data_IF_405491961198
#
_entry.id   IF_405491961198
#
_cell.length_a   1.000
_cell.length_b   1.000
_cell.length_c   1.000
_cell.angle_alpha   90.00
_cell.angle_beta   90.00
_cell.angle_gamma   90.00
#
_symmetry.space_group_name_H-M   'P 1'
#
loop_
_entity.id
_entity.type
_entity.pdbx_description
1 polymer ?
#
# COMPACT_ATOMS: atom_id res chain seq x y z
N UNK A 1 1.00 -7.99 12.75
CA UNK A 1 1.58 -8.60 11.54
C UNK A 1 0.44 -9.65 11.46
N UNK A 2 -0.30 -9.21 9.97
CA UNK A 2 -1.54 -10.20 9.73
C UNK A 2 -1.20 -10.95 8.31
N UNK A 3 -1.81 -12.33 8.67
CA UNK A 3 -1.70 -13.27 7.11
C UNK A 3 -2.58 -12.77 6.49
N UNK A 4 -2.80 -13.20 5.12
CA UNK A 4 -3.66 -13.01 4.12
C UNK A 4 -5.23 -13.30 4.56
N UNK A 5 -5.26 -14.44 5.52
CA UNK A 5 -6.62 -14.89 5.55
C UNK A 5 -6.86 -14.44 6.82
N UNK A 6 -6.23 -13.10 8.03
CA UNK A 6 -6.80 -12.66 8.87
C UNK A 6 -6.80 -11.74 8.72
N UNK A 7 -6.74 -11.09 7.58
CA UNK A 7 -6.97 -9.63 6.52
C UNK A 7 -8.74 -9.97 5.92
N UNK A 8 -8.30 -10.98 5.53
CA UNK A 8 -9.82 -11.60 4.74
C UNK A 8 -10.72 -11.75 5.46
N UNK A 9 -10.85 -12.17 6.96
CA UNK A 9 -12.00 -12.31 8.21
C UNK A 9 -11.95 -10.70 8.36
N UNK A 10 -11.25 -9.99 8.61
CA UNK A 10 -11.19 -8.94 9.68
C UNK A 10 -12.38 -7.97 8.03
N UNK A 11 -11.95 -7.90 7.21
CA UNK A 11 -12.87 -7.32 5.75
C UNK A 11 -14.07 -7.51 5.27
N UNK A 12 -14.47 -9.01 4.88
CA UNK A 12 -15.02 -9.60 4.82
C UNK A 12 -14.98 -9.72 3.19
N UNK A 13 -13.84 -9.95 2.83
CA UNK A 13 -13.37 -9.56 1.33
C UNK A 13 -13.20 -11.05 0.79
N UNK A 14 -13.32 -11.21 -0.40
CA UNK A 14 -12.97 -12.71 -1.14
C UNK A 14 -11.47 -12.48 -1.43
N UNK A 15 -10.93 -13.52 -0.70
CA UNK A 15 -9.22 -13.61 -0.98
C UNK A 15 -8.70 -13.38 -1.98
N UNK A 16 -8.91 -13.71 -3.19
CA UNK A 16 -8.21 -13.25 -4.25
C UNK A 16 -8.08 -11.48 -4.25
N UNK A 17 -9.27 -10.75 -4.17
CA UNK A 17 -9.33 -8.84 -4.03
C UNK A 17 -8.45 -8.39 -2.76
N UNK A 18 -8.33 -9.51 -1.97
CA UNK A 18 -7.61 -9.08 -0.48
C UNK A 18 -5.75 -9.24 -1.13
N UNK A 19 -5.94 -10.72 -1.55
CA UNK A 19 -4.51 -10.55 -2.36
C UNK A 19 -3.55 -9.43 -3.31
N UNK A 20 -4.86 -9.24 -3.99
CA UNK A 20 -4.68 -8.51 -5.45
C UNK A 20 -4.30 -6.65 -4.87
N UNK A 21 -5.20 -6.08 -3.78
CA UNK A 21 -4.62 -5.24 -2.41
C UNK A 21 -3.31 -5.19 -2.11
N UNK A 22 -3.42 -6.18 -1.43
CA UNK A 22 -1.55 -6.60 -0.52
C UNK A 22 -0.57 -6.43 -1.52
N UNK A 23 -0.61 -6.77 -3.02
CA UNK A 23 0.28 -6.80 -4.21
C UNK A 23 0.47 -5.20 -4.62
N UNK A 24 -0.86 -4.43 -4.44
CA UNK A 24 -0.36 -3.33 -4.79
C UNK A 24 -0.43 -2.21 -3.78
N UNK A 25 -0.41 -2.44 -2.39
CA UNK A 25 0.22 -2.04 -1.18
C UNK A 25 1.21 -2.21 -0.92
N UNK A 26 1.90 -3.14 -1.70
CA UNK A 26 3.63 -3.63 -1.00
C UNK A 26 4.04 -3.19 -2.19
N UNK A 27 3.61 -2.96 -3.49
CA UNK A 27 4.52 -2.51 -4.47
C UNK A 27 4.38 -0.77 -4.12
N UNK A 28 3.76 -0.29 -4.08
CA UNK A 28 3.65 1.51 -3.59
C UNK A 28 4.17 1.50 -1.74
N UNK A 29 4.75 0.47 -1.39
CA UNK A 29 5.74 1.04 0.01
C UNK A 29 4.82 1.23 0.97
N UNK A 30 3.36 0.75 0.89
CA UNK A 30 2.69 1.01 2.55
C UNK A 30 2.40 0.08 3.18
N UNK A 31 2.91 -1.13 2.59
CA UNK A 31 2.98 -2.82 3.71
C UNK A 31 4.47 -3.17 3.31
N UNK A 32 4.78 -3.72 4.25
CA UNK A 32 5.45 -4.65 4.08
C UNK A 32 5.39 -6.31 4.25
N UNK A 33 5.67 -6.74 3.39
CA UNK A 33 5.73 -8.62 3.49
C UNK A 33 6.56 -9.02 3.91
N UNK A 34 6.11 -10.17 5.07
CA UNK A 34 7.67 -11.39 5.59
C UNK A 34 7.10 -12.38 5.56
N UNK A 35 7.71 -13.13 5.68
CA UNK A 35 7.81 -14.90 5.35
C UNK A 35 8.63 -15.15 6.21
N UNK A 36 7.51 -16.00 7.07
CA UNK A 36 7.75 -16.68 8.33
C UNK A 36 7.65 -18.42 8.19
N UNK A 37 8.04 -19.39 7.74
CA UNK A 37 8.24 -20.36 7.52
C UNK A 37 7.36 -20.54 6.04
N UNK A 38 6.51 -21.55 6.45
CA UNK A 38 5.15 -21.67 5.22
C UNK A 38 3.75 -20.41 5.47
N UNK A 39 4.11 -19.53 6.08
CA UNK A 39 3.16 -17.83 6.20
C UNK A 39 3.61 -17.09 5.79
N UNK A 40 3.08 -16.00 4.87
CA UNK A 40 3.37 -14.90 4.33
C UNK A 40 2.63 -14.20 5.50
N UNK A 41 3.15 -12.60 5.90
CA UNK A 41 2.38 -11.60 7.20
C UNK A 41 2.56 -10.29 6.43
N UNK A 42 1.80 -9.51 6.60
CA UNK A 42 1.65 -8.26 6.42
C UNK A 42 1.88 -6.80 7.63
N UNK A 43 2.24 -5.89 7.56
CA UNK A 43 2.64 -5.23 8.32
C UNK A 43 2.71 -3.79 7.71
N UNK A 44 2.20 -2.62 8.21
CA UNK A 44 2.89 -1.67 7.35
C UNK A 44 3.99 -1.24 8.03
N UNK A 45 4.58 -0.62 6.84
CA UNK A 45 6.49 -0.21 7.21
C UNK A 45 6.83 0.86 8.32
N UNK A 46 7.95 -0.26 8.49
CA UNK A 46 8.59 0.65 10.10
C UNK A 46 8.66 1.80 9.70
N UNK A 47 9.50 2.66 8.57
CA UNK A 47 9.94 3.25 7.99
C UNK A 47 9.26 3.81 7.30
N UNK A 48 8.13 4.73 6.99
CA UNK A 48 7.35 5.44 5.91
C UNK A 48 8.09 6.57 5.89
N UNK A 49 7.66 7.43 4.13
CA UNK A 49 7.75 8.70 3.87
C UNK A 49 7.00 9.72 5.17
N UNK A 50 7.45 10.67 5.35
CA UNK A 50 6.75 11.81 6.48
C UNK A 50 5.06 11.95 5.64
N UNK A 51 4.85 11.95 4.22
CA UNK A 51 3.74 12.48 3.89
C UNK A 51 2.83 11.09 3.49
N UNK A 52 3.18 10.19 3.79
CA UNK A 52 2.47 8.73 3.77
C UNK A 52 2.41 8.84 5.09
N UNK A 53 2.83 8.76 5.99
CA UNK A 53 2.44 8.97 7.24
C UNK A 53 1.26 9.87 8.32
N UNK A 54 1.65 11.28 7.17
CA UNK A 54 0.51 12.14 7.59
C UNK A 54 -0.83 11.97 6.63
N UNK A 55 -0.76 10.81 5.19
CA UNK A 55 -1.73 10.33 4.85
C UNK A 55 -2.80 9.83 5.40
N UNK A 56 -1.97 8.47 6.15
CA UNK A 56 -2.34 7.30 6.74
C UNK A 56 -3.23 8.10 8.29
N UNK A 57 -2.51 8.89 8.87
CA UNK A 57 -2.84 9.61 9.95
C UNK A 57 -4.44 10.34 9.96
N UNK A 58 -4.60 11.03 8.21
CA UNK A 58 -5.46 11.67 8.14
C UNK A 58 -6.88 10.60 8.26
N UNK A 59 -6.17 9.53 7.23
CA UNK A 59 -7.58 8.46 6.92
C UNK A 59 -7.85 8.00 8.16
N UNK A 60 -7.06 7.79 9.68
CA UNK A 60 -7.82 6.87 10.71
C UNK A 60 -8.72 8.23 11.15
N UNK A 61 -8.20 9.33 10.84
CA UNK A 61 -9.07 10.73 12.09
C UNK A 61 -10.31 10.98 11.48
N UNK A 62 -10.22 10.76 9.89
CA UNK A 62 -11.93 10.59 9.38
C UNK A 62 -12.25 9.66 8.94
N UNK A 63 -11.83 8.11 9.10
CA UNK A 63 -11.86 6.80 9.12
C UNK A 63 -12.68 6.89 10.46
N UNK A 64 -12.34 7.47 11.88
CA UNK A 64 -13.38 7.27 13.11
C UNK A 64 -15.00 7.28 12.72
N UNK A 65 -15.11 8.47 12.03
CA UNK A 65 -16.66 8.51 11.38
C UNK A 65 -17.29 7.38 10.66
N UNK A 66 -16.38 6.30 9.93
CA UNK A 66 -16.98 5.54 9.08
C UNK A 66 -17.28 4.25 10.02
N UNK A 67 -18.63 4.13 9.72
CA UNK A 67 -19.20 2.86 10.53
C UNK A 67 -18.52 1.35 10.14
N UNK A 68 -18.28 1.59 8.48
CA UNK A 68 -17.22 -0.13 8.22
C UNK A 68 -15.76 0.07 8.50
N UNK A 69 -15.10 1.24 9.02
CA UNK A 69 -13.73 1.34 9.63
C UNK A 69 -13.76 1.02 10.88
N UNK A 70 -14.86 1.44 11.40
CA UNK A 70 -15.07 0.77 12.81
C UNK A 70 -15.22 -0.25 13.24
N UNK A 71 -16.22 -1.17 12.60
CA UNK A 71 -16.65 -2.33 12.29
C UNK A 71 -15.29 -3.55 12.59
N UNK A 72 -14.84 -3.25 11.14
CA UNK A 72 -13.41 -3.55 11.00
C UNK A 72 -12.19 -3.70 12.15
N UNK A 73 -12.14 -2.57 12.58
CA UNK A 73 -11.27 -2.44 14.10
C UNK A 73 -11.52 -3.02 15.16
N UNK A 74 -13.22 -3.22 15.24
CA UNK A 74 -13.96 -4.16 16.50
C UNK A 74 -13.29 -5.61 16.00
N UNK A 75 -13.53 -6.01 14.99
CA UNK A 75 -13.44 -7.23 14.49
C UNK A 75 -11.90 -8.10 14.35
N UNK A 76 -11.08 -7.24 14.41
CA UNK A 76 -9.53 -7.08 14.05
C UNK A 76 -8.52 -7.11 15.36
N UNK A 77 -9.54 -6.32 16.83
CA UNK A 77 -9.22 -6.95 17.92
C UNK A 77 -9.72 -7.87 18.68
N UNK A 78 -10.94 -8.44 18.25
CA UNK A 78 -11.38 -9.64 18.34
C UNK A 78 -10.40 -10.99 18.31
N UNK A 79 -10.26 -10.46 16.67
CA UNK A 79 -9.36 -11.71 16.13
C UNK A 79 -7.91 -11.85 16.75
N UNK A 80 -7.90 -13.19 16.85
CA UNK A 80 -6.30 -13.64 16.94
C UNK A 80 -5.51 -13.24 16.70
N UNK A 81 -4.83 -12.16 16.36
CA UNK A 81 -3.63 -11.93 15.59
C UNK A 81 -2.50 -12.83 15.68
N UNK A 82 -1.65 -13.54 15.09
CA UNK A 82 -0.76 -14.89 15.33
C UNK A 82 0.65 -13.63 15.80
N UNK A 83 0.82 -14.32 16.47
CA UNK A 83 1.90 -13.31 17.94
C UNK A 83 3.08 -13.20 16.81
N UNK A 84 3.25 -12.69 15.96
CA UNK A 84 4.60 -13.07 15.61
C UNK A 84 5.79 -12.27 16.38
N UNK A 85 6.40 -13.04 16.29
CA UNK A 85 7.62 -13.24 17.27
C UNK A 85 8.75 -13.33 16.24
N UNK A 86 8.95 -12.11 15.75
CA UNK A 86 10.00 -11.56 14.67
C UNK A 86 11.30 -10.96 15.82
N UNK A 87 12.18 -12.14 15.48
CA UNK A 87 13.89 -11.74 15.77
C UNK A 87 13.83 -10.15 14.85
N UNK A 88 13.84 -9.31 15.96
CA UNK A 88 14.45 -7.84 15.79
C UNK A 88 15.81 -8.15 15.10
N UNK A 89 16.10 -8.53 13.43
CA UNK A 89 17.25 -8.35 13.31
C UNK A 89 18.19 -7.20 13.14
N UNK A 90 19.31 -7.09 14.01
CA UNK A 90 20.25 -5.96 14.42
C UNK A 90 20.78 -6.21 13.09
N UNK A 91 21.33 -4.59 12.75
CA UNK A 91 22.23 -3.84 12.11
C UNK A 91 23.10 -4.36 11.13
N UNK A 92 22.95 -4.30 9.62
CA UNK A 92 23.91 -3.94 8.73
C UNK A 92 24.46 -2.77 9.13
N UNK A 93 25.05 -2.26 9.52
CA UNK A 93 26.07 -0.51 9.29
C UNK A 93 26.66 -1.17 7.94
N UNK A 94 26.40 -0.45 7.08
CA UNK A 94 27.64 -0.06 5.24
C UNK A 94 27.37 1.15 4.87
N UNK A 95 28.71 1.48 5.36
CA UNK A 95 29.73 2.58 4.95
C UNK A 95 28.70 3.71 3.78
N UNK A 96 29.12 5.07 4.25
CA UNK A 96 29.26 6.17 3.58
C UNK A 96 29.92 5.61 1.85
N UNK A 97 29.24 6.01 0.54
CA UNK A 97 30.13 6.30 -0.80
C UNK A 97 28.58 7.00 -1.21
N UNK A 98 28.49 8.18 -1.39
CA UNK A 98 28.66 9.18 -2.53
C UNK A 98 27.90 9.36 -3.71
N UNK A 99 27.84 10.66 -4.24
CA UNK A 99 26.74 10.76 -5.25
C UNK A 99 26.37 9.99 -6.19
N UNK A 100 24.98 10.07 -6.24
CA UNK A 100 24.60 10.70 -7.79
C UNK A 100 23.04 10.98 -8.51
N UNK A 101 22.76 12.39 -8.60
CA UNK A 101 21.69 12.30 -9.59
C UNK A 101 20.23 12.60 -8.85
N UNK A 102 19.79 13.53 -9.17
CA UNK A 102 18.07 13.69 -9.30
C UNK A 102 18.09 13.57 -10.81
N UNK A 103 17.75 12.66 -11.58
CA UNK A 103 16.77 12.79 -12.44
C UNK A 103 15.26 13.21 -12.07
N UNK A 104 15.38 14.83 -13.17
CA UNK A 104 14.20 14.95 -13.41
C UNK A 104 12.97 14.21 -13.86
N UNK A 105 12.01 14.36 -13.12
CA UNK A 105 10.19 13.71 -13.70
C UNK A 105 10.27 14.93 -15.08
N UNK A 106 10.06 13.66 -15.83
CA UNK A 106 9.60 14.30 -17.22
C UNK A 106 7.89 14.37 -17.25
N UNK A 107 7.71 15.53 -16.24
CA UNK A 107 5.99 15.70 -16.96
C UNK A 107 5.37 15.65 -18.27
N UNK A 108 5.01 14.46 -18.79
CA UNK A 108 4.26 14.33 -19.54
C UNK A 108 3.22 15.32 -19.80
N UNK A 109 3.50 16.70 -20.33
CA UNK A 109 2.07 17.60 -20.67
C UNK A 109 1.15 17.08 -22.09
N UNK A 110 0.01 16.17 -22.05
CA UNK A 110 -0.47 16.34 -22.93
C UNK A 110 -1.09 17.33 -23.70
N UNK A 111 -1.12 18.31 -24.43
CA UNK A 111 -2.05 19.40 -25.09
C UNK A 111 -3.46 18.11 -25.74
N UNK A 112 -4.13 18.27 -25.14
CA UNK A 112 -5.88 18.11 -25.37
C UNK A 112 -6.09 19.08 -25.96
N UNK A 113 -6.02 18.97 -28.25
CA UNK A 113 -6.72 19.50 -28.72
C UNK A 113 -7.20 18.18 -29.84
N UNK A 114 -8.13 18.19 -30.63
CA UNK A 114 -9.32 19.16 -30.54
C UNK A 114 -10.08 18.73 -31.97
N UNK A 115 -10.88 18.58 -32.32
CA UNK A 115 -11.92 17.80 -33.22
C UNK A 115 -12.08 18.84 -34.99
N UNK A 116 -12.38 18.10 -35.74
CA UNK A 116 -13.05 18.78 -36.75
C UNK A 116 -11.78 19.18 -38.17
N UNK A 117 -11.90 18.77 -39.32
CA UNK A 117 -12.90 18.56 -39.99
C UNK A 117 -12.36 17.61 -41.40
N UNK A 118 -12.44 16.40 -42.09
CA UNK A 118 -12.08 16.57 -43.46
C UNK A 118 -13.10 16.11 -44.27
N UNK A 119 -13.43 17.55 -44.92
CA UNK A 119 -13.80 17.35 -46.12
C UNK A 119 -13.40 17.03 -47.41
N UNK A 120 -13.62 15.75 -47.85
CA UNK A 120 -12.73 15.98 -49.71
C UNK A 120 -13.70 14.16 -50.09
N UNK A 121 -14.45 14.20 -51.24
CA UNK A 121 -14.28 14.07 -52.14
C UNK A 121 -15.25 12.48 -52.61
N UNK A 122 -16.56 13.64 -53.38
CA UNK A 122 -17.04 12.91 -55.24
C UNK A 122 -17.31 13.68 -55.56
N UNK A 123 -16.82 13.16 -57.11
CA UNK A 123 -17.25 13.92 -58.04
C UNK A 123 -17.52 12.40 -58.79
#
# INVERSE_FOLDING_TARGET
>A
PLSVTDIQSVLELPQPVVSKHLAYLQKSGLVERCRSGKRVFYSAPTNQPPEVALLIDHLRRCGSGMATLRQDAEVLGRTKVASFRGSTGSQRSRDQHDETHIHNVEYNSQPASGLVGSDGFID
#
